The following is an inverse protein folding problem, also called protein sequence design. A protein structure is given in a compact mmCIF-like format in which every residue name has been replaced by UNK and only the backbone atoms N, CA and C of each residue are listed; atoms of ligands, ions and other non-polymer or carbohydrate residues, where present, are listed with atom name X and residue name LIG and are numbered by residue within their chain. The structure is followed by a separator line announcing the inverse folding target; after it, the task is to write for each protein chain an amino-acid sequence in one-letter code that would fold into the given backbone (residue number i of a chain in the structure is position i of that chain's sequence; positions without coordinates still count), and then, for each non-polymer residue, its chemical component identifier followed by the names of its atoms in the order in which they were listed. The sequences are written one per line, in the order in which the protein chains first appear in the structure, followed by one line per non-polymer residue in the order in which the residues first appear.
data_IF_503518904146
#
_entry.id   IF_503518904146
#
_cell.length_a   1.000
_cell.length_b   1.000
_cell.length_c   1.000
_cell.angle_alpha   90.00
_cell.angle_beta   90.00
_cell.angle_gamma   90.00
#
_symmetry.space_group_name_H-M   'P 1'
#
loop_
_entity.id
_entity.type
_entity.pdbx_description
1 polymer ?
#
# COMPACT_ATOMS: atom_id res chain seq x y z
N UNK A 1 5.44 4.26 -11.28
CA UNK A 1 6.19 3.62 -10.96
C UNK A 1 7.29 3.57 -9.88
N UNK A 2 7.89 2.14 -10.03
CA UNK A 2 8.85 2.19 -8.69
C UNK A 2 10.03 3.01 -8.54
N UNK A 3 10.62 3.00 -7.25
CA UNK A 3 11.90 4.22 -7.08
C UNK A 3 12.90 2.95 -7.71
N UNK A 4 14.50 3.32 -7.75
CA UNK A 4 15.00 2.17 -7.61
C UNK A 4 14.78 1.37 -6.57
N UNK A 5 14.83 2.02 -5.29
CA UNK A 5 15.36 0.95 -3.74
C UNK A 5 13.94 0.05 -3.54
N UNK A 6 12.66 0.52 -4.42
CA UNK A 6 11.48 -0.26 -4.46
C UNK A 6 11.64 -1.38 -5.18
N UNK A 7 12.04 -1.05 -6.34
CA UNK A 7 11.89 -2.15 -7.43
C UNK A 7 13.26 -2.81 -7.30
N UNK A 8 14.61 -2.75 -6.03
CA UNK A 8 15.48 -3.60 -6.14
C UNK A 8 14.62 -4.54 -4.18
N UNK A 9 14.10 -3.95 -3.92
CA UNK A 9 13.61 -4.23 -2.92
C UNK A 9 12.06 -5.29 -2.86
N UNK A 10 11.69 -4.87 -3.64
CA UNK A 10 9.98 -5.60 -4.58
C UNK A 10 10.47 -7.09 -5.46
N UNK A 11 11.86 -6.84 -5.93
CA UNK A 11 12.07 -7.79 -7.25
C UNK A 11 11.62 -7.29 -8.39
N UNK A 12 10.93 -6.47 -9.00
CA UNK A 12 10.42 -5.45 -10.07
C UNK A 12 11.07 -5.09 -11.23
N UNK A 13 10.88 -4.92 -11.92
CA UNK A 13 11.55 -4.19 -12.92
C UNK A 13 11.04 -2.74 -12.91
N UNK A 14 11.35 -1.69 -13.57
CA UNK A 14 11.72 -0.06 -13.54
C UNK A 14 10.12 0.28 -14.18
N UNK A 15 9.97 -1.04 -14.70
CA UNK A 15 8.70 -0.06 -16.37
C UNK A 15 7.35 -0.91 -15.03
N UNK A 16 7.44 -1.64 -13.93
CA UNK A 16 6.70 -2.30 -13.64
C UNK A 16 5.37 -1.92 -12.60
N UNK A 17 4.16 -1.21 -12.54
CA UNK A 17 3.56 -0.47 -11.66
C UNK A 17 3.31 -0.69 -10.31
N UNK A 18 2.90 -0.06 -9.08
CA UNK A 18 3.24 -0.36 -7.85
C UNK A 18 1.72 0.07 -7.44
N UNK A 19 1.23 -0.35 -6.37
CA UNK A 19 0.22 0.19 -5.67
C UNK A 19 0.61 1.30 -4.38
N UNK A 20 0.29 2.12 -4.08
CA UNK A 20 0.93 3.03 -2.94
C UNK A 20 -0.10 2.93 -2.18
N UNK A 21 -0.03 2.85 -0.82
CA UNK A 21 -1.40 3.83 0.18
C UNK A 21 -0.84 3.48 1.51
N UNK A 22 -1.76 4.23 2.14
CA UNK A 22 -1.13 4.77 3.58
C UNK A 22 -1.97 4.40 4.53
N UNK A 23 -2.08 3.70 5.41
CA UNK A 23 -2.47 3.07 6.31
C UNK A 23 -2.23 3.38 7.51
N UNK A 24 -3.49 3.53 8.49
CA UNK A 24 -3.56 3.94 9.57
C UNK A 24 -4.74 3.14 10.34
N UNK A 25 -4.34 2.66 11.35
CA UNK A 25 -4.91 2.49 13.07
C UNK A 25 -5.43 3.19 14.22
N UNK A 26 -6.53 3.66 14.00
CA UNK A 26 -7.21 4.44 14.83
C UNK A 26 -8.02 3.22 15.72
N UNK A 27 -8.23 3.70 17.12
CA UNK A 27 -8.64 2.88 17.93
C UNK A 27 -10.32 3.44 18.21
N UNK A 28 -11.04 3.28 18.87
CA UNK A 28 -12.26 3.35 19.17
C UNK A 28 -12.74 4.37 19.52
N UNK A 29 -11.67 5.33 20.55
CA UNK A 29 -11.80 7.05 20.62
C UNK A 29 -10.83 7.51 20.03
N UNK A 30 -10.94 7.55 18.61
CA UNK A 30 -10.54 7.90 17.57
C UNK A 30 -8.83 8.31 17.90
N UNK A 31 -8.15 7.56 18.66
CA UNK A 31 -6.88 7.82 18.55
C UNK A 31 -5.83 7.26 17.46
N UNK A 32 -5.22 7.83 16.78
CA UNK A 32 -3.68 6.68 16.31
C UNK A 32 -3.17 5.85 16.50
N UNK A 33 -3.03 4.70 16.82
CA UNK A 33 -2.02 4.18 17.01
C UNK A 33 -1.24 3.78 16.66
N UNK A 34 -1.04 3.61 14.74
CA UNK A 34 0.03 3.39 14.10
C UNK A 34 -0.25 3.94 12.62
N UNK A 35 0.66 4.01 12.08
CA UNK A 35 0.70 5.04 10.52
C UNK A 35 1.79 4.54 9.61
N UNK A 36 1.34 3.40 8.87
CA UNK A 36 2.75 2.91 7.84
C UNK A 36 2.46 3.77 6.44
N UNK A 37 3.79 4.52 6.12
CA UNK A 37 3.72 5.37 5.11
C UNK A 37 4.81 5.56 4.25
N UNK A 38 5.06 5.43 3.48
CA UNK A 38 4.44 4.48 2.05
C UNK A 38 4.26 2.96 2.48
N UNK A 39 3.28 2.21 2.29
CA UNK A 39 3.34 1.11 1.68
C UNK A 39 3.21 1.08 0.69
N UNK A 40 4.08 0.13 -0.17
CA UNK A 40 4.55 -0.32 -1.44
C UNK A 40 4.17 -1.47 -1.79
N UNK A 41 3.69 -1.49 -2.79
CA UNK A 41 3.26 -3.16 -3.28
C UNK A 41 3.34 -3.59 -4.66
N UNK A 42 3.78 -4.79 -5.27
CA UNK A 42 3.63 -5.45 -6.20
C UNK A 42 2.37 -5.00 -7.30
N UNK A 43 2.66 -3.93 -7.97
CA UNK A 43 1.30 -3.57 -8.99
C UNK A 43 0.94 -5.47 -10.02
N UNK A 44 2.10 -6.22 -10.48
CA UNK A 44 1.57 -7.15 -10.98
C UNK A 44 1.17 -8.36 -10.64
N UNK A 45 0.91 -8.47 -9.51
CA UNK A 45 0.78 -9.74 -8.43
C UNK A 45 0.22 -9.44 -7.49
N UNK A 46 -0.43 -8.32 -6.74
CA UNK A 46 -1.56 -8.06 -5.85
C UNK A 46 -2.76 -7.22 -6.45
N UNK A 47 -3.44 -8.41 -5.76
CA UNK A 47 -5.09 -8.15 -5.96
C UNK A 47 -5.83 -7.25 -4.57
N UNK A 48 -6.09 -6.35 -4.70
CA UNK A 48 -6.77 -5.46 -3.39
C UNK A 48 -8.27 -5.42 -3.78
N UNK A 49 -8.96 -6.80 -3.34
CA UNK A 49 -10.63 -7.04 -3.39
C UNK A 49 -11.05 -6.44 -1.81
N UNK A 50 -12.44 -5.17 -2.14
CA UNK A 50 -13.41 -4.70 -1.04
C UNK A 50 -14.09 -4.35 -1.64
N UNK A 51 -15.49 -5.03 -0.88
CA UNK A 51 -16.58 -4.08 -0.60
C UNK A 51 -16.96 -2.98 0.16
N UNK A 52 -17.26 -1.89 -0.73
CA UNK A 52 -17.96 -0.48 -0.40
C UNK A 52 -19.05 -0.46 0.23
N UNK A 53 -19.31 -1.13 1.33
CA UNK A 53 -20.79 -0.74 2.12
C UNK A 53 -20.82 0.92 2.24
N UNK A 54 -22.43 1.34 1.92
CA UNK A 54 -22.72 2.88 1.77
C UNK A 54 -24.02 3.07 2.64
N UNK A 55 -24.25 4.04 3.37
CA UNK A 55 -25.26 3.63 4.29
C UNK A 55 -26.16 4.72 3.22
#
# INVERSE_FOLDING_TARGET
MPTEDEATTLRVGAGVPVIRYTRRHITDTGRVVEVAHPIVRRGDATIVDSVIERD
#
